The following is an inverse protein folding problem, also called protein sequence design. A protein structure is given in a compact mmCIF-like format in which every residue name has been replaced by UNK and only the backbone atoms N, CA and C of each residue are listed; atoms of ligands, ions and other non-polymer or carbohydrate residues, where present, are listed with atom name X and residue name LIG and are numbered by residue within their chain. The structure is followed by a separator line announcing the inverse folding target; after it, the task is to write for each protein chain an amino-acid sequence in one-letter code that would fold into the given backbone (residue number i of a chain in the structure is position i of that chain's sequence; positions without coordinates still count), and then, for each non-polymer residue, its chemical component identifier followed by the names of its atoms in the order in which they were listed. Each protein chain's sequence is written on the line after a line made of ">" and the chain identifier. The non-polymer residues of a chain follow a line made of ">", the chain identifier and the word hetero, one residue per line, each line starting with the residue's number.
data_IF_193350906680
#
_entry.id   IF_193350906680
#
_cell.length_a   1.000
_cell.length_b   1.000
_cell.length_c   1.000
_cell.angle_alpha   90.00
_cell.angle_beta   90.00
_cell.angle_gamma   90.00
#
_symmetry.space_group_name_H-M   'P 1'
#
loop_
_entity.id
_entity.type
_entity.pdbx_description
1 polymer ?
#
# COMPACT_ATOMS: atom_id res chain seq x y z
N UNK A 1 15.61 -22.47 -74.03
CA UNK A 1 14.97 -21.55 -72.68
C UNK A 1 16.01 -21.60 -71.56
N UNK A 2 16.79 -20.41 -71.49
CA UNK A 2 17.76 -20.18 -70.42
C UNK A 2 16.77 -19.51 -69.26
N UNK A 3 16.14 -19.98 -68.16
CA UNK A 3 15.96 -19.54 -66.80
C UNK A 3 17.17 -18.42 -66.38
N UNK A 4 16.63 -17.34 -66.46
CA UNK A 4 17.25 -16.30 -65.85
C UNK A 4 16.90 -16.51 -64.50
N UNK A 5 17.49 -16.83 -63.59
CA UNK A 5 16.94 -16.80 -61.96
C UNK A 5 17.23 -15.43 -61.27
N UNK A 6 16.33 -14.77 -61.35
CA UNK A 6 16.24 -13.58 -60.33
C UNK A 6 16.59 -13.71 -59.32
N UNK A 7 17.97 -13.10 -59.07
CA UNK A 7 18.89 -13.01 -57.76
C UNK A 7 18.99 -11.85 -57.12
N UNK A 8 18.18 -10.88 -57.91
CA UNK A 8 18.01 -9.48 -57.20
C UNK A 8 16.63 -9.77 -55.82
N UNK A 9 15.34 -10.51 -56.39
CA UNK A 9 14.35 -10.69 -55.44
C UNK A 9 14.77 -11.30 -54.20
N UNK A 10 15.58 -12.12 -54.04
CA UNK A 10 15.96 -12.80 -52.64
C UNK A 10 16.28 -11.84 -51.86
N UNK A 11 17.29 -10.92 -52.16
CA UNK A 11 18.00 -10.09 -51.04
C UNK A 11 16.61 -8.88 -50.75
N UNK A 12 15.81 -8.52 -51.05
CA UNK A 12 15.08 -7.32 -51.35
C UNK A 12 14.44 -8.18 -49.64
N UNK A 13 13.66 -9.55 -50.34
CA UNK A 13 13.02 -10.15 -49.13
C UNK A 13 13.43 -10.60 -48.24
N UNK A 14 14.69 -11.13 -48.03
CA UNK A 14 15.58 -11.26 -47.10
C UNK A 14 15.60 -9.95 -46.02
N UNK A 15 15.93 -8.92 -46.46
CA UNK A 15 16.04 -7.45 -46.02
C UNK A 15 14.49 -6.57 -45.22
N UNK A 16 13.73 -6.80 -46.02
CA UNK A 16 12.11 -6.54 -45.77
C UNK A 16 11.90 -7.83 -44.14
N UNK A 17 12.22 -9.09 -44.23
CA UNK A 17 12.02 -9.92 -43.48
C UNK A 17 13.15 -9.32 -42.14
N UNK A 18 13.93 -9.05 -42.19
CA UNK A 18 15.17 -8.47 -40.95
C UNK A 18 14.68 -7.57 -40.78
N UNK A 19 14.06 -6.38 -41.20
CA UNK A 19 13.23 -4.86 -40.90
C UNK A 19 12.22 -5.77 -39.78
N UNK A 20 10.97 -6.21 -40.49
CA UNK A 20 9.47 -6.81 -39.64
C UNK A 20 10.21 -7.51 -38.03
N UNK A 21 11.67 -8.14 -38.03
CA UNK A 21 11.64 -9.12 -37.36
C UNK A 21 12.77 -7.95 -36.10
N UNK A 22 13.14 -7.14 -36.41
CA UNK A 22 13.86 -6.00 -35.58
C UNK A 22 12.70 -5.16 -35.22
N UNK A 23 11.46 -5.22 -35.69
CA UNK A 23 10.22 -3.93 -35.27
C UNK A 23 9.68 -4.91 -34.25
N UNK A 24 9.35 -6.24 -34.62
CA UNK A 24 8.46 -7.02 -33.26
C UNK A 24 9.41 -6.99 -32.09
N UNK A 25 10.89 -7.02 -32.13
CA UNK A 25 12.02 -7.70 -31.48
C UNK A 25 11.95 -6.28 -30.48
N UNK A 26 11.83 -5.13 -30.99
CA UNK A 26 11.29 -3.69 -30.16
C UNK A 26 10.22 -3.31 -29.40
N UNK A 27 9.20 -3.66 -29.71
CA UNK A 27 8.10 -4.09 -29.19
C UNK A 27 7.89 -5.00 -28.13
N UNK A 28 8.44 -6.40 -28.06
CA UNK A 28 8.45 -6.96 -26.79
C UNK A 28 9.29 -6.74 -25.96
N UNK A 29 10.61 -6.13 -26.15
CA UNK A 29 11.27 -5.26 -25.10
C UNK A 29 10.97 -4.55 -24.23
N UNK A 30 9.93 -3.70 -25.31
CA UNK A 30 9.21 -2.68 -24.59
C UNK A 30 8.05 -3.25 -23.49
N UNK A 31 7.49 -4.12 -23.84
CA UNK A 31 6.26 -5.26 -23.26
C UNK A 31 7.18 -5.72 -21.78
N UNK A 32 8.17 -5.74 -22.12
CA UNK A 32 8.81 -7.23 -20.66
C UNK A 32 8.99 -5.68 -19.69
N UNK A 33 9.73 -4.51 -20.20
CA UNK A 33 10.25 -3.43 -19.71
C UNK A 33 8.95 -2.40 -18.83
N UNK A 34 8.16 -2.33 -19.19
CA UNK A 34 6.54 -1.98 -18.89
C UNK A 34 6.13 -2.90 -17.44
N UNK A 35 6.31 -4.01 -17.84
CA UNK A 35 5.56 -5.24 -17.20
C UNK A 35 6.48 -4.80 -15.68
N UNK A 36 7.71 -5.39 -16.14
CA UNK A 36 9.14 -5.15 -15.04
C UNK A 36 8.67 -4.08 -14.05
N UNK A 37 8.73 -2.58 -14.73
CA UNK A 37 8.48 -1.37 -13.66
C UNK A 37 6.79 -1.36 -13.14
N UNK A 38 6.13 -2.46 -13.75
CA UNK A 38 4.74 -2.21 -12.93
C UNK A 38 4.80 -3.17 -11.92
N UNK A 39 5.39 -4.57 -11.77
CA UNK A 39 5.41 -5.35 -11.13
C UNK A 39 6.40 -4.68 -9.36
N UNK A 40 7.35 -4.01 -9.94
CA UNK A 40 8.11 -3.40 -9.06
C UNK A 40 7.51 -2.34 -8.14
N UNK A 41 6.47 -1.58 -8.83
CA UNK A 41 5.44 -0.76 -8.24
C UNK A 41 4.25 -1.32 -7.20
N UNK A 42 3.92 -2.53 -7.80
CA UNK A 42 3.05 -3.22 -7.33
C UNK A 42 3.68 -3.66 -6.33
N UNK A 43 4.84 -4.58 -5.56
CA UNK A 43 5.52 -4.96 -4.55
C UNK A 43 6.15 -3.73 -3.58
N UNK A 44 5.84 -2.45 -4.32
CA UNK A 44 6.69 -1.72 -2.88
C UNK A 44 4.97 -0.81 -2.52
N UNK A 45 4.00 -1.03 -3.33
CA UNK A 45 2.73 -0.95 -2.80
C UNK A 45 2.14 -2.09 -1.64
N UNK A 46 2.55 -3.15 -2.01
CA UNK A 46 2.52 -3.94 -0.83
C UNK A 46 3.44 -3.99 0.39
N UNK A 47 4.47 -3.55 0.32
CA UNK A 47 5.23 -3.43 1.49
C UNK A 47 4.54 -2.40 1.85
N UNK A 48 4.30 -1.04 0.94
CA UNK A 48 4.15 0.27 2.47
C UNK A 48 2.54 -0.45 2.81
N UNK A 49 2.09 -1.35 2.28
CA UNK A 49 0.55 -1.73 2.71
C UNK A 49 0.74 -2.53 4.43
N UNK A 50 1.90 -3.27 4.28
CA UNK A 50 2.12 -3.81 5.98
C UNK A 50 3.16 -3.17 6.70
N UNK A 51 3.66 -2.10 6.33
CA UNK A 51 4.16 -1.02 7.15
C UNK A 51 3.35 0.09 7.60
N UNK A 52 1.92 0.15 6.88
CA UNK A 52 0.81 0.66 7.54
C UNK A 52 0.41 0.17 8.49
N UNK A 53 -0.34 -1.21 8.40
CA UNK A 53 -0.71 -2.14 9.67
C UNK A 53 0.19 -2.22 10.60
N UNK A 54 1.61 -2.46 10.26
CA UNK A 54 2.29 -2.59 11.65
C UNK A 54 2.42 -0.83 12.37
N UNK A 55 1.63 0.07 11.79
CA UNK A 55 1.02 0.99 12.61
C UNK A 55 0.05 0.91 13.63
N UNK A 56 -0.88 0.08 12.83
CA UNK A 56 -2.22 -0.14 13.31
C UNK A 56 -2.01 -0.87 14.45
N UNK A 57 -1.11 -2.12 14.28
CA UNK A 57 -0.57 -2.98 15.33
C UNK A 57 0.11 -2.47 16.32
N UNK A 58 0.92 -1.67 16.15
CA UNK A 58 1.35 -0.36 17.43
C UNK A 58 0.95 0.34 18.22
N UNK A 59 -0.72 1.02 17.56
CA UNK A 59 -1.93 1.60 17.83
C UNK A 59 -2.30 0.55 18.78
N UNK A 60 -3.02 -0.53 18.49
CA UNK A 60 -3.56 -1.76 19.00
C UNK A 60 -2.56 -1.96 20.33
N UNK A 61 -1.52 -2.11 20.19
CA UNK A 61 -0.81 -2.26 21.68
C UNK A 61 -0.86 -1.10 22.65
N UNK A 62 -0.76 0.02 21.95
CA UNK A 62 -1.10 1.11 23.12
C UNK A 62 -2.75 1.39 23.74
N UNK A 63 -3.17 1.13 22.61
CA UNK A 63 -5.10 0.80 23.56
C UNK A 63 -4.84 -0.11 24.63
N UNK A 64 -4.34 -1.61 24.77
CA UNK A 64 -4.08 -2.80 25.10
C UNK A 64 -3.58 -1.68 26.37
N UNK A 65 -2.17 -1.38 26.37
CA UNK A 65 -1.61 -0.56 27.69
C UNK A 65 -2.40 0.28 28.52
N UNK A 66 -3.38 0.90 27.66
CA UNK A 66 -4.65 1.53 28.34
C UNK A 66 -3.93 3.19 27.95
N UNK A 67 -3.09 3.56 26.99
CA UNK A 67 -2.42 5.09 26.83
C UNK A 67 -3.79 5.70 26.59
N UNK A 68 -5.15 5.31 25.75
CA UNK A 68 -5.99 6.20 25.12
C UNK A 68 -6.97 6.13 26.18
N UNK A 69 -7.26 5.79 27.43
CA UNK A 69 -8.23 5.69 28.37
C UNK A 69 -8.22 7.35 28.76
N UNK A 70 -7.43 8.14 28.77
CA UNK A 70 -7.77 9.16 29.12
C UNK A 70 -8.28 10.15 28.13
N UNK A 71 -8.49 9.76 26.53
CA UNK A 71 -8.97 10.46 25.64
C UNK A 71 -10.60 10.68 25.82
N UNK A 72 -10.94 11.52 25.33
CA UNK A 72 -12.60 12.21 25.10
C UNK A 72 -13.19 12.27 23.83
N UNK A 73 -13.99 11.88 23.49
CA UNK A 73 -14.96 11.55 22.56
C UNK A 73 -14.13 13.49 21.95
N UNK A 74 -14.08 12.97 20.50
CA UNK A 74 -12.99 14.11 19.44
C UNK A 74 -11.31 14.64 19.81
N UNK A 75 -10.80 13.83 20.90
CA UNK A 75 -9.58 14.12 21.17
C UNK A 75 -8.62 13.43 20.15
N UNK A 76 -7.45 13.80 19.43
CA UNK A 76 -6.56 12.83 18.76
C UNK A 76 -5.37 12.89 19.46
N UNK A 77 -4.68 11.79 18.99
CA UNK A 77 -3.01 11.48 19.32
C UNK A 77 -2.24 11.06 18.01
N UNK A 78 -1.52 11.66 16.96
CA UNK A 78 -0.83 11.91 16.45
C UNK A 78 0.88 12.44 16.86
N UNK A 79 1.24 12.02 15.37
CA UNK A 79 3.00 11.94 15.18
C UNK A 79 3.61 13.38 15.19
N UNK A 80 2.25 14.64 15.00
CA UNK A 80 2.58 16.15 15.22
C UNK A 80 2.81 16.42 16.62
N UNK A 81 2.52 15.64 17.63
CA UNK A 81 2.49 15.55 19.50
C UNK A 81 3.05 14.97 20.04
N UNK A 82 3.48 13.80 19.18
CA UNK A 82 4.27 13.08 19.98
C UNK A 82 5.00 11.98 19.00
N UNK A 83 6.38 12.04 18.87
CA UNK A 83 7.23 11.02 18.47
C UNK A 83 6.75 9.64 18.67
N UNK A 84 5.98 9.33 20.04
CA UNK A 84 6.01 7.56 19.54
C UNK A 84 4.82 7.11 18.11
N UNK A 85 4.10 8.37 17.95
CA UNK A 85 3.24 7.99 16.73
C UNK A 85 3.91 8.05 15.55
N UNK A 86 5.26 8.29 15.21
CA UNK A 86 5.76 7.86 14.10
C UNK A 86 7.41 7.23 14.00
N UNK A 87 7.84 5.84 13.29
CA UNK A 87 8.68 5.67 13.39
C UNK A 87 9.04 5.10 11.77
N UNK A 88 10.78 4.48 11.95
CA UNK A 88 10.86 3.71 10.79
C UNK A 88 11.05 2.45 10.64
N UNK A 89 10.33 2.48 9.43
CA UNK A 89 10.58 0.64 9.40
C UNK A 89 11.07 -0.03 7.56
N UNK A 90 12.12 -0.32 7.39
CA UNK A 90 12.17 -1.01 6.54
C UNK A 90 13.19 0.58 5.25
N UNK A 91 13.44 1.78 5.78
CA UNK A 91 13.64 2.87 5.52
C UNK A 91 12.49 3.77 4.74
N UNK A 92 11.07 3.03 5.11
CA UNK A 92 10.12 3.98 4.83
C UNK A 92 10.20 4.66 6.66
N UNK A 93 8.71 5.60 6.01
CA UNK A 93 8.39 6.60 7.45
C UNK A 93 6.90 5.86 7.79
N UNK A 94 6.46 5.13 8.49
CA UNK A 94 5.33 4.56 9.22
C UNK A 94 5.08 5.66 10.36
N UNK A 95 3.90 6.39 9.78
CA UNK A 95 2.99 7.20 10.56
C UNK A 95 1.67 6.80 11.11
N UNK A 96 1.04 6.92 12.50
CA UNK A 96 -0.09 7.26 12.74
C UNK A 96 -0.86 7.79 13.75
N UNK A 97 -1.99 8.04 13.69
CA UNK A 97 -2.76 8.59 14.73
C UNK A 97 -4.04 8.25 15.15
N UNK A 98 -4.13 8.24 16.12
CA UNK A 98 -5.94 7.31 16.99
C UNK A 98 -6.58 8.47 17.43
N UNK A 99 -7.34 8.96 17.28
CA UNK A 99 -8.96 9.35 17.19
C UNK A 99 -10.07 8.79 18.33
N UNK A 100 -10.54 9.15 19.16
CA UNK A 100 -11.92 9.06 19.80
C UNK A 100 -13.06 9.18 19.09
N UNK A 101 -13.72 8.61 18.87
CA UNK A 101 -15.07 8.50 18.41
C UNK A 101 -16.05 8.41 18.95
N UNK A 102 -17.34 9.09 18.90
CA UNK A 102 -18.79 8.18 19.23
C UNK A 102 -19.45 7.80 18.04
N UNK A 103 -20.11 6.44 18.43
CA UNK A 103 -20.66 6.35 17.01
C UNK A 103 -22.29 6.39 17.24
N UNK A 104 -22.87 7.39 16.23
CA UNK A 104 -24.06 7.92 16.06
C UNK A 104 -25.31 7.57 16.11
N UNK A 105 -24.83 5.84 16.23
CA UNK A 105 -26.16 4.68 16.51
C UNK A 105 -26.61 4.39 17.74
N UNK A 106 -25.49 4.03 18.25
CA UNK A 106 -25.08 2.90 19.45
C UNK A 106 -24.56 3.59 20.67
N UNK A 107 -24.14 5.10 20.78
CA UNK A 107 -23.49 5.98 22.03
C UNK A 107 -22.43 5.13 22.51
N UNK A 108 -21.94 4.01 21.38
CA UNK A 108 -20.30 3.23 21.77
C UNK A 108 -19.21 3.73 21.73
N UNK A 109 -18.63 4.09 22.20
CA UNK A 109 -17.01 5.23 22.12
C UNK A 109 -16.29 3.53 21.54
N UNK A 110 -15.45 4.52 20.51
CA UNK A 110 -14.45 3.52 19.29
C UNK A 110 -13.40 4.56 19.06
N UNK A 111 -12.16 3.90 18.71
CA UNK A 111 -10.65 4.27 18.23
C UNK A 111 -10.93 4.22 17.00
N UNK A 112 -10.72 5.40 16.28
CA UNK A 112 -10.54 5.11 15.25
C UNK A 112 -9.02 6.09 14.81
N UNK A 113 -8.09 4.63 14.01
CA UNK A 113 -6.72 4.45 13.81
C UNK A 113 -6.33 4.55 12.55
N UNK A 114 -5.61 5.88 11.84
CA UNK A 114 -5.31 6.31 10.75
C UNK A 114 -3.78 5.52 10.50
N UNK A 115 -3.33 4.79 9.87
CA UNK A 115 -1.92 4.70 9.38
C UNK A 115 -1.27 5.17 8.27
N UNK A 116 -0.23 5.67 8.06
CA UNK A 116 0.14 5.81 6.86
C UNK A 116 1.70 5.41 6.35
N UNK A 117 1.95 4.63 5.57
CA UNK A 117 3.54 4.58 4.87
C UNK A 117 3.80 5.55 4.04
N UNK A 118 4.95 5.76 3.97
CA UNK A 118 5.30 6.63 3.54
C UNK A 118 7.02 6.49 3.25
N UNK A 119 7.13 6.30 1.23
CA UNK A 119 8.12 5.57 1.09
C UNK A 119 9.08 6.84 0.52
N UNK A 120 10.57 6.90 0.51
CA UNK A 120 11.40 7.88 0.34
C UNK A 120 11.33 8.17 -1.74
N UNK A 121 10.64 7.43 -2.02
CA UNK A 121 10.27 7.98 -3.59
C UNK A 121 8.86 8.59 -3.64
N UNK A 122 7.94 8.94 -2.36
CA UNK A 122 7.06 9.96 -2.77
C UNK A 122 5.45 8.57 -2.65
N UNK A 123 5.77 7.36 -2.96
CA UNK A 123 4.85 6.69 -2.48
C UNK A 123 3.95 6.38 -1.22
N UNK A 124 2.97 6.64 -1.27
CA UNK A 124 2.30 6.27 0.00
C UNK A 124 1.24 5.23 0.21
N UNK A 125 1.05 4.90 1.30
CA UNK A 125 -0.34 3.53 1.66
C UNK A 125 -0.69 4.38 2.98
N UNK A 126 -2.42 4.57 2.95
CA UNK A 126 -3.34 4.56 3.99
C UNK A 126 -4.04 3.38 4.02
N UNK A 127 -3.85 3.37 5.50
CA UNK A 127 -4.82 2.32 6.05
C UNK A 127 -5.82 2.83 7.27
N UNK A 128 -7.05 2.94 7.10
CA UNK A 128 -8.20 3.07 8.62
C UNK A 128 -8.56 2.22 8.97
N UNK A 129 -8.59 1.76 10.15
CA UNK A 129 -9.46 1.27 10.90
C UNK A 129 -10.38 1.31 12.02
N UNK A 130 -10.84 0.84 12.88
CA UNK A 130 -11.77 1.24 14.09
C UNK A 130 -11.35 0.19 14.91
N UNK A 131 -11.12 0.52 16.03
CA UNK A 131 -11.25 -0.13 17.10
C UNK A 131 -12.47 0.08 18.11
N UNK A 132 -13.13 -1.37 18.33
CA UNK A 132 -14.24 -1.71 19.50
C UNK A 132 -13.61 -1.90 20.59
N UNK A 133 -13.53 -1.43 22.09
CA UNK A 133 -13.45 -2.76 22.95
C UNK A 133 -14.43 -3.55 23.15
N UNK A 134 -14.15 -4.58 23.00
CA UNK A 134 -14.64 -6.15 23.45
C UNK A 134 -15.09 -6.38 24.88
N UNK A 135 -16.00 -6.04 25.42
CA UNK A 135 -17.07 -6.95 26.45
C UNK A 135 -17.69 -7.84 25.95
N UNK A 136 -17.11 -9.19 27.26
CA UNK A 136 -16.34 -9.34 28.35
C UNK A 136 -15.60 -10.52 28.03
N UNK A 137 -14.96 -10.87 27.23
CA UNK A 137 -14.16 -12.09 27.18
C UNK A 137 -12.69 -11.70 27.80
N UNK A 138 -12.36 -11.68 28.96
CA UNK A 138 -10.94 -11.83 29.38
C UNK A 138 -10.25 -10.76 28.88
N UNK A 139 -9.38 -10.18 30.20
CA UNK A 139 -8.51 -8.88 30.64
C UNK A 139 -7.56 -8.76 29.28
N UNK A 140 -7.21 -9.88 28.76
CA UNK A 140 -5.93 -10.02 27.86
C UNK A 140 -6.06 -9.33 26.76
N UNK A 141 -7.16 -8.61 26.03
CA UNK A 141 -7.28 -8.48 24.63
C UNK A 141 -8.59 -7.02 24.54
N UNK A 142 -8.00 -6.02 25.64
CA UNK A 142 -9.56 -4.94 25.27
C UNK A 142 -9.84 -4.63 24.13
N UNK A 143 -8.90 -4.76 23.31
CA UNK A 143 -9.26 -3.92 22.01
C UNK A 143 -9.08 -5.63 20.64
N UNK A 144 -9.68 -5.61 19.77
CA UNK A 144 -9.80 -6.00 18.44
C UNK A 144 -10.33 -5.33 17.63
N UNK A 145 -9.64 -5.63 16.22
CA UNK A 145 -9.86 -5.37 15.01
C UNK A 145 -11.47 -5.64 14.87
N UNK A 146 -12.11 -4.80 14.70
CA UNK A 146 -13.38 -5.40 13.77
C UNK A 146 -13.32 -5.43 12.55
N UNK A 147 -13.76 -6.30 11.51
CA UNK A 147 -13.32 -6.07 10.33
C UNK A 147 -14.25 -5.40 9.35
N UNK A 148 -14.55 -4.15 10.28
CA UNK A 148 -15.22 -2.80 9.18
C UNK A 148 -14.29 -2.15 8.10
N UNK A 149 -14.42 -2.55 7.03
CA UNK A 149 -14.25 -1.87 5.17
C UNK A 149 -13.04 -0.96 5.95
N UNK A 150 -11.66 -2.03 5.23
CA UNK A 150 -10.62 -1.51 5.25
C UNK A 150 -10.86 -0.88 3.52
N UNK A 151 -10.90 0.45 3.82
CA UNK A 151 -10.66 1.38 2.54
C UNK A 151 -9.20 2.33 2.18
N UNK A 152 -8.50 1.25 1.58
CA UNK A 152 -7.57 1.49 0.49
C UNK A 152 -7.60 2.73 -0.12
N UNK A 153 -7.36 3.88 0.07
CA UNK A 153 -7.25 5.20 -0.98
C UNK A 153 -5.86 4.98 -1.11
N UNK A 154 -6.12 4.59 -2.79
CA UNK A 154 -4.50 4.88 -3.83
C UNK A 154 -4.27 6.55 -3.33
N UNK A 155 -3.42 6.98 -3.16
CA UNK A 155 -2.38 8.11 -2.88
C UNK A 155 -2.73 8.67 -4.32
N UNK A 156 -2.68 9.50 -4.89
CA UNK A 156 -2.88 10.32 -6.17
C UNK A 156 -1.43 10.84 -6.06
#
# INVERSE_FOLDING_TARGET
>A
MSKKVKRGSALITVLVFSLFFVVISGVAVMAVVNTVNGNSREEKYQTLYYEAEAGIEKAIAYANRGDYNSLVVGDSKDWTLDSNYIFNLNGDIVKFSVEKKENLVSTDEYLEVISTSESSSGMSRRIKTKLEKNLPFSDVFKYSLCPVRLTVTPGG
#
